data_IF_138362173372
#
_entry.id   IF_138362173372
#
_cell.length_a   1.000
_cell.length_b   1.000
_cell.length_c   1.000
_cell.angle_alpha   90.00
_cell.angle_beta   90.00
_cell.angle_gamma   90.00
#
_symmetry.space_group_name_H-M   'P 1'
#
loop_
_entity.id
_entity.type
_entity.pdbx_description
1 polymer ?
#
# COMPACT_ATOMS: atom_id res chain seq x y z
N UNK A 1 28.27 -13.66 -41.84
CA UNK A 1 27.44 -12.76 -41.12
C UNK A 1 26.06 -14.02 -40.40
N UNK A 2 26.07 -14.29 -39.13
CA UNK A 2 25.45 -14.50 -39.08
C UNK A 2 24.48 -13.88 -38.03
N UNK A 3 23.13 -13.86 -38.35
CA UNK A 3 22.28 -13.63 -37.63
C UNK A 3 21.47 -14.38 -36.52
N UNK A 4 21.43 -13.43 -35.56
CA UNK A 4 21.17 -14.20 -33.67
C UNK A 4 20.12 -13.69 -33.95
N UNK A 5 19.13 -14.50 -33.48
CA UNK A 5 17.74 -14.62 -33.51
C UNK A 5 17.34 -14.05 -32.11
N UNK A 6 16.90 -12.57 -31.99
CA UNK A 6 16.02 -12.33 -30.63
C UNK A 6 15.19 -12.70 -30.01
N UNK A 7 16.00 -13.16 -29.07
CA UNK A 7 14.86 -14.43 -27.77
C UNK A 7 13.53 -13.54 -27.63
N UNK A 8 13.03 -13.46 -27.12
CA UNK A 8 11.56 -12.51 -27.06
C UNK A 8 11.88 -13.21 -25.63
N UNK A 9 12.45 -12.12 -24.22
CA UNK A 9 12.36 -11.95 -22.79
C UNK A 9 10.39 -11.48 -23.03
N UNK A 10 10.14 -12.49 -22.65
CA UNK A 10 8.75 -12.09 -21.75
C UNK A 10 9.10 -11.54 -20.41
N UNK A 11 9.23 -10.28 -20.39
CA UNK A 11 8.87 -9.57 -19.04
C UNK A 11 7.65 -10.61 -18.37
N UNK A 12 7.75 -11.44 -16.93
CA UNK A 12 6.73 -12.39 -16.48
C UNK A 12 5.87 -11.23 -15.46
N UNK A 13 5.09 -10.53 -15.65
CA UNK A 13 3.99 -10.04 -14.90
C UNK A 13 3.52 -11.58 -13.84
N UNK A 14 3.31 -10.51 -12.66
CA UNK A 14 2.69 -10.89 -11.62
C UNK A 14 2.72 -12.46 -11.04
N UNK A 15 3.49 -12.29 -10.21
CA UNK A 15 3.18 -13.53 -8.80
C UNK A 15 2.39 -12.61 -7.89
N UNK A 16 1.05 -13.07 -7.94
CA UNK A 16 0.22 -12.66 -6.25
C UNK A 16 -1.17 -12.01 -6.98
N UNK A 17 -1.60 -11.75 -8.02
CA UNK A 17 -3.16 -11.21 -8.44
C UNK A 17 -3.20 -12.41 -9.22
N UNK A 18 -5.02 -13.46 -8.68
CA UNK A 18 -5.27 -14.42 -9.62
C UNK A 18 -6.36 -13.71 -10.69
N UNK A 19 -6.04 -13.89 -11.69
CA UNK A 19 -6.71 -13.06 -12.86
C UNK A 19 -7.44 -14.06 -13.56
N UNK A 20 -8.86 -14.02 -13.09
CA UNK A 20 -9.90 -14.82 -13.80
C UNK A 20 -10.72 -14.42 -14.62
N UNK A 21 -10.13 -15.14 -15.94
CA UNK A 21 -11.48 -14.69 -17.47
C UNK A 21 -12.86 -15.11 -16.98
N UNK A 22 -13.28 -14.22 -16.90
CA UNK A 22 -14.75 -13.90 -17.09
C UNK A 22 -15.08 -14.26 -18.58
N UNK A 23 -14.56 -13.35 -19.26
CA UNK A 23 -15.37 -13.66 -20.89
C UNK A 23 -15.33 -12.27 -21.37
N UNK A 24 -15.99 -11.98 -22.69
CA UNK A 24 -16.49 -10.72 -23.25
C UNK A 24 -17.19 -9.48 -22.14
N UNK A 25 -17.42 -8.44 -22.64
CA UNK A 25 -18.31 -7.60 -21.26
C UNK A 25 -19.56 -7.23 -22.18
N UNK A 26 -20.59 -8.41 -22.26
CA UNK A 26 -22.19 -7.90 -22.34
C UNK A 26 -22.21 -6.71 -22.52
N UNK A 27 -22.86 -6.04 -23.81
CA UNK A 27 -23.10 -4.54 -23.85
C UNK A 27 -24.15 -3.61 -23.19
N UNK A 28 -25.19 -4.71 -22.72
CA UNK A 28 -26.10 -4.51 -21.27
C UNK A 28 -25.47 -4.34 -20.06
N UNK A 29 -24.01 -4.75 -19.83
CA UNK A 29 -23.31 -4.52 -18.79
C UNK A 29 -23.41 -3.31 -18.23
N UNK A 30 -23.54 -2.25 -17.22
CA UNK A 30 -23.57 -0.97 -17.34
C UNK A 30 -22.17 -0.42 -17.01
N UNK A 31 -21.16 -1.04 -17.08
CA UNK A 31 -20.36 -0.75 -17.12
C UNK A 31 -19.71 -0.56 -18.30
N UNK A 32 -20.55 -1.42 -19.40
CA UNK A 32 -19.99 -1.02 -20.77
C UNK A 32 -19.92 0.18 -21.43
N UNK A 33 -21.10 0.93 -20.64
CA UNK A 33 -21.46 2.04 -21.14
C UNK A 33 -20.28 3.05 -20.33
N UNK A 34 -19.85 2.96 -19.58
CA UNK A 34 -19.00 4.05 -18.96
C UNK A 34 -17.39 3.85 -19.60
N UNK A 35 -17.11 2.55 -19.48
CA UNK A 35 -15.71 2.36 -20.26
C UNK A 35 -15.60 3.02 -21.65
N UNK A 36 -16.58 2.48 -22.60
CA UNK A 36 -17.17 2.82 -23.94
C UNK A 36 -16.93 4.15 -24.17
N UNK A 37 -17.68 5.15 -22.90
CA UNK A 37 -18.14 6.58 -23.77
C UNK A 37 -17.51 7.80 -22.55
N UNK A 38 -17.04 7.17 -21.36
CA UNK A 38 -15.88 8.12 -20.69
C UNK A 38 -14.32 8.22 -20.27
N UNK A 39 -14.05 6.36 -20.07
CA UNK A 39 -12.84 5.91 -19.75
C UNK A 39 -11.99 6.08 -20.94
N UNK A 40 -12.50 4.48 -22.33
CA UNK A 40 -11.40 4.96 -23.00
C UNK A 40 -11.46 6.23 -23.85
N UNK A 41 -12.31 6.71 -24.43
CA UNK A 41 -11.66 8.08 -24.49
C UNK A 41 -10.85 8.68 -24.04
N UNK A 42 -10.56 8.76 -23.05
CA UNK A 42 -9.49 9.34 -22.01
C UNK A 42 -7.90 8.68 -22.40
N UNK A 43 -8.03 7.30 -22.76
CA UNK A 43 -6.90 6.91 -23.28
C UNK A 43 -7.07 6.68 -24.98
N UNK A 44 -7.69 7.56 -25.33
CA UNK A 44 -7.18 7.89 -26.94
C UNK A 44 -7.61 6.70 -27.79
N UNK A 45 -8.39 5.86 -26.62
CA UNK A 45 -9.08 4.46 -27.71
C UNK A 45 -10.44 4.98 -28.13
N UNK A 46 -10.71 4.00 -29.64
CA UNK A 46 -12.20 4.70 -29.68
C UNK A 46 -13.31 3.67 -29.36
N UNK A 47 -14.07 4.10 -28.19
CA UNK A 47 -14.71 3.03 -27.59
C UNK A 47 -15.57 2.50 -28.40
N UNK A 48 -15.97 3.10 -29.42
CA UNK A 48 -17.61 2.59 -30.43
C UNK A 48 -16.57 1.02 -30.97
N UNK A 49 -15.42 1.09 -30.98
CA UNK A 49 -14.88 -0.40 -31.46
C UNK A 49 -14.57 -1.18 -30.18
N UNK A 50 -14.47 -0.75 -29.49
CA UNK A 50 -13.79 -1.47 -28.23
C UNK A 50 -15.03 -3.13 -28.26
N UNK A 51 -13.57 -4.19 -27.87
CA UNK A 51 -13.99 -5.68 -27.62
C UNK A 51 -13.70 -5.61 -26.56
N UNK A 52 -14.04 -5.48 -25.58
CA UNK A 52 -13.82 -5.59 -23.83
C UNK A 52 -13.94 -6.99 -23.35
N UNK A 53 -12.64 -7.32 -23.04
CA UNK A 53 -12.38 -8.62 -22.04
C UNK A 53 -12.49 -8.02 -20.85
N UNK A 54 -13.28 -8.84 -19.40
CA UNK A 54 -13.02 -8.92 -17.96
C UNK A 54 -12.50 -9.76 -17.38
N UNK A 55 -11.74 -9.51 -16.93
CA UNK A 55 -10.89 -10.49 -15.41
C UNK A 55 -11.62 -9.84 -14.40
N UNK A 56 -11.12 -11.16 -13.81
CA UNK A 56 -11.81 -10.76 -11.91
C UNK A 56 -10.69 -11.17 -11.31
N UNK A 57 -10.12 -9.74 -10.32
CA UNK A 57 -8.97 -10.13 -9.66
C UNK A 57 -9.45 -10.39 -8.59
N UNK A 58 -8.43 -11.37 -8.24
CA UNK A 58 -8.77 -11.97 -6.61
C UNK A 58 -8.80 -10.81 -5.13
N UNK A 59 -9.04 -10.76 -4.30
CA UNK A 59 -9.36 -10.05 -3.20
C UNK A 59 -10.59 -9.82 -2.96
N UNK A 60 -10.71 -9.00 -2.05
CA UNK A 60 -11.81 -9.15 -0.79
C UNK A 60 -13.13 -7.98 -0.88
N UNK A 61 -12.99 -7.39 -2.04
CA UNK A 61 -13.38 -6.41 -3.22
C UNK A 61 -13.60 -6.83 -4.41
N UNK A 62 -15.19 -6.62 -5.10
CA UNK A 62 -15.10 -6.89 -6.28
C UNK A 62 -14.33 -5.91 -7.35
N UNK A 63 -12.90 -6.56 -7.64
CA UNK A 63 -12.41 -5.77 -8.82
C UNK A 63 -12.33 -6.48 -10.01
N UNK A 64 -12.59 -5.66 -10.76
CA UNK A 64 -12.19 -5.90 -12.50
C UNK A 64 -11.12 -5.59 -13.19
N UNK A 65 -10.76 -6.17 -13.71
CA UNK A 65 -9.47 -5.50 -15.11
C UNK A 65 -10.44 -5.68 -16.26
N UNK A 66 -10.67 -4.42 -17.12
CA UNK A 66 -11.45 -4.65 -18.26
C UNK A 66 -10.22 -4.15 -19.53
N UNK A 67 -9.80 -4.78 -20.22
CA UNK A 67 -8.93 -4.80 -21.25
C UNK A 67 -9.86 -4.93 -22.73
N UNK A 68 -9.41 -3.21 -23.62
CA UNK A 68 -9.78 -3.75 -25.23
C UNK A 68 -8.84 -4.10 -26.01
N UNK A 69 -9.33 -5.19 -26.81
CA UNK A 69 -8.77 -6.39 -27.27
C UNK A 69 -7.99 -5.48 -28.32
N UNK A 70 -8.64 -4.50 -28.85
CA UNK A 70 -7.71 -3.85 -30.35
C UNK A 70 -6.67 -3.03 -29.94
N UNK A 71 -6.74 -2.13 -29.02
CA UNK A 71 -5.51 -1.13 -28.32
C UNK A 71 -4.97 -1.61 -27.32
N UNK A 72 -5.22 -2.68 -26.69
CA UNK A 72 -4.64 -3.15 -25.33
C UNK A 72 -4.55 -2.64 -24.42
N UNK A 73 -5.41 -1.42 -24.43
CA UNK A 73 -5.77 -0.61 -23.25
C UNK A 73 -6.37 -1.43 -21.72
N UNK A 74 -5.75 -1.31 -20.97
CA UNK A 74 -6.11 -1.85 -19.39
C UNK A 74 -6.76 -0.73 -18.46
N UNK A 75 -7.68 -0.57 -17.66
CA UNK A 75 -8.81 -0.15 -16.76
C UNK A 75 -8.72 -1.10 -15.51
N UNK A 76 -8.90 -0.44 -14.38
CA UNK A 76 -9.24 -1.45 -13.27
C UNK A 76 -10.66 -0.85 -12.72
N UNK A 77 -11.76 -1.22 -12.84
CA UNK A 77 -13.31 -1.06 -11.83
C UNK A 77 -13.24 -2.32 -10.84
N UNK A 78 -12.85 -0.79 -9.47
CA UNK A 78 -13.74 -1.47 -8.05
C UNK A 78 -14.64 -1.02 -7.85
N UNK A 79 -15.97 -2.15 -7.29
CA UNK A 79 -16.83 -1.58 -7.16
C UNK A 79 -16.83 -1.64 -5.25
N UNK A 80 -17.86 -0.86 -4.96
CA UNK A 80 -17.01 -0.74 -3.31
C UNK A 80 -19.18 -1.21 -3.04
N UNK A 81 -20.04 -1.75 -3.33
CA UNK A 81 -21.58 -1.90 -3.41
C UNK A 81 -21.33 -3.20 -3.97
N UNK A 82 -22.84 -3.73 -4.44
CA UNK A 82 -23.06 -4.76 -5.35
C UNK A 82 -23.27 -4.30 -6.68
N UNK A 83 -21.96 -4.67 -7.44
CA UNK A 83 -22.44 -4.17 -8.81
C UNK A 83 -23.70 -4.28 -9.34
N UNK A 84 -23.82 -3.41 -10.41
CA UNK A 84 -25.05 -3.54 -11.23
C UNK A 84 -26.23 -2.56 -10.12
N UNK A 85 -25.59 -2.55 -9.30
CA UNK A 85 -27.23 -1.84 -8.45
C UNK A 85 -26.54 -0.58 -7.25
N UNK A 86 -27.55 0.52 -7.88
CA UNK A 86 -26.90 1.72 -6.58
C UNK A 86 -26.48 1.29 -5.33
N UNK A 87 -25.66 2.24 -5.06
CA UNK A 87 -24.62 2.75 -4.20
C UNK A 87 -25.20 3.38 -2.34
N UNK A 88 -25.40 2.84 -1.53
CA UNK A 88 -25.88 3.84 -0.55
C UNK A 88 -24.70 5.27 -0.37
N UNK A 89 -25.11 5.77 0.49
CA UNK A 89 -24.75 7.11 0.75
C UNK A 89 -23.31 6.81 1.20
N UNK A 90 -23.25 5.51 2.18
CA UNK A 90 -22.22 5.52 2.79
C UNK A 90 -21.13 4.98 2.03
N UNK A 91 -21.51 3.96 0.85
CA UNK A 91 -20.50 3.21 -0.21
C UNK A 91 -20.15 4.60 -1.00
N UNK A 92 -21.09 5.17 -1.46
CA UNK A 92 -20.60 6.24 -2.44
C UNK A 92 -19.69 6.93 -1.70
N UNK A 93 -19.60 7.64 -0.29
CA UNK A 93 -18.53 8.21 0.77
C UNK A 93 -17.64 7.74 0.95
N UNK A 94 -17.35 6.51 0.76
CA UNK A 94 -16.27 5.59 0.70
C UNK A 94 -15.28 5.56 -0.89
N UNK A 95 -16.52 5.78 -1.51
CA UNK A 95 -15.56 5.11 -3.08
C UNK A 95 -15.20 6.60 -3.36
N UNK A 96 -16.19 8.26 -2.88
CA UNK A 96 -15.28 9.17 -3.26
C UNK A 96 -13.89 10.04 -2.35
N UNK A 97 -13.85 8.94 -1.61
CA UNK A 97 -12.83 9.41 -0.46
C UNK A 97 -11.65 9.22 -1.18
N UNK A 98 -11.56 7.57 -1.92
CA UNK A 98 -10.41 7.24 -2.14
C UNK A 98 -10.43 7.94 -3.96
N UNK A 99 -11.53 8.23 -4.27
CA UNK A 99 -11.49 9.28 -5.71
C UNK A 99 -10.65 10.46 -5.32
N UNK A 100 -10.84 11.70 -4.07
CA UNK A 100 -10.99 12.63 -3.71
C UNK A 100 -9.24 12.61 -3.15
N UNK A 101 -8.72 11.61 -2.59
CA UNK A 101 -7.33 11.11 -2.53
C UNK A 101 -6.31 11.27 -3.47
N UNK A 102 -6.65 10.04 -4.42
CA UNK A 102 -6.07 9.92 -5.84
C UNK A 102 -5.80 11.58 -6.31
N UNK A 103 -6.84 12.05 -6.86
CA UNK A 103 -6.88 13.34 -7.56
C UNK A 103 -5.86 14.09 -6.46
N UNK A 104 -6.46 14.40 -5.41
CA UNK A 104 -5.20 15.08 -4.63
C UNK A 104 -3.75 15.30 -4.71
N UNK A 105 -3.29 13.24 -5.00
CA UNK A 105 -2.05 13.08 -4.60
C UNK A 105 -1.40 13.40 -6.21
N UNK A 106 -1.95 13.44 -7.03
CA UNK A 106 -2.01 14.36 -8.41
C UNK A 106 -2.09 15.44 -8.96
N UNK A 107 -2.54 16.41 -8.07
CA UNK A 107 -2.82 17.63 -8.19
C UNK A 107 -1.22 18.14 -7.38
N UNK A 108 -0.83 17.61 -6.70
CA UNK A 108 0.43 17.92 -6.10
C UNK A 108 2.13 17.16 -6.49
N UNK A 109 1.25 16.90 -8.06
CA UNK A 109 2.54 16.45 -9.37
C UNK A 109 2.97 15.12 -8.78
N UNK A 110 2.34 13.96 -8.10
CA UNK A 110 2.69 12.84 -8.45
C UNK A 110 1.67 12.20 -9.53
N UNK A 111 2.24 13.01 -10.95
CA UNK A 111 1.22 12.10 -11.80
C UNK A 111 1.99 11.70 -13.20
N UNK A 112 3.05 11.21 -13.10
CA UNK A 112 3.76 10.95 -14.07
C UNK A 112 5.53 10.62 -13.21
N UNK A 113 6.54 10.63 -13.98
CA UNK A 113 7.74 9.90 -13.65
C UNK A 113 8.13 11.31 -13.04
N UNK A 114 9.36 11.09 -11.81
CA UNK A 114 9.50 9.78 -10.70
C UNK A 114 8.43 9.23 -10.22
N UNK A 115 7.05 9.62 -10.14
CA UNK A 115 5.85 9.20 -9.16
C UNK A 115 5.19 9.29 -9.75
N UNK A 116 3.74 8.33 -9.63
CA UNK A 116 2.67 8.08 -10.61
C UNK A 116 1.89 7.08 -9.50
N UNK A 117 1.01 8.45 -8.98
CA UNK A 117 -0.53 7.82 -8.89
C UNK A 117 -1.64 7.69 -9.46
N UNK A 118 -1.85 6.41 -9.69
CA UNK A 118 -2.60 5.64 -10.93
C UNK A 118 -3.75 7.11 -11.08
N UNK A 119 -4.23 7.54 -12.24
CA UNK A 119 -5.70 8.38 -12.47
C UNK A 119 -6.54 7.64 -12.34
N UNK A 120 -7.74 8.32 -11.91
CA UNK A 120 -8.96 7.76 -11.26
C UNK A 120 -10.12 8.45 -12.49
N UNK A 121 -10.22 7.68 -13.67
CA UNK A 121 -11.02 7.94 -14.56
C UNK A 121 -12.57 8.20 -14.87
N UNK A 122 -13.10 7.81 -13.62
CA UNK A 122 -14.51 8.25 -13.16
C UNK A 122 -15.00 7.11 -11.96
N UNK A 123 -15.73 8.03 -11.15
CA UNK A 123 -16.13 7.48 -10.18
C UNK A 123 -18.30 7.77 -10.42
N UNK A 124 -18.99 6.23 -10.22
CA UNK A 124 -19.96 5.76 -10.47
C UNK A 124 -20.94 5.35 -9.51
N UNK A 125 -21.38 6.52 -8.67
CA UNK A 125 -22.61 5.87 -7.53
C UNK A 125 -23.61 4.58 -8.00
N UNK A 126 -24.07 4.74 -9.45
CA UNK A 126 -25.23 4.32 -9.63
C UNK A 126 -25.12 2.95 -9.76
N UNK A 127 -24.40 2.04 -10.16
CA UNK A 127 -23.35 0.94 -10.98
C UNK A 127 -22.79 0.21 -9.66
N UNK A 128 -22.90 0.36 -8.72
CA UNK A 128 -22.34 -0.48 -7.10
C UNK A 128 -21.19 0.64 -6.26
N UNK A 129 -21.36 1.85 -7.07
CA UNK A 129 -19.95 2.39 -6.35
C UNK A 129 -19.05 2.24 -7.15
N UNK A 130 -19.03 2.22 -8.82
CA UNK A 130 -17.47 2.41 -9.00
C UNK A 130 -16.71 2.53 -9.13
N UNK A 131 -15.47 2.88 -9.30
CA UNK A 131 -14.26 3.72 -9.39
C UNK A 131 -13.52 2.99 -10.64
N UNK A 132 -13.40 3.73 -11.72
CA UNK A 132 -12.56 3.14 -12.45
C UNK A 132 -11.09 3.45 -12.62
N UNK A 133 -10.73 3.26 -12.78
CA UNK A 133 -9.05 3.41 -12.28
C UNK A 133 -7.82 3.31 -13.50
N UNK A 134 -6.76 4.01 -13.59
CA UNK A 134 -5.40 3.37 -14.60
C UNK A 134 -4.68 2.16 -14.07
N UNK A 135 -4.76 1.47 -15.07
CA UNK A 135 -3.77 0.29 -14.39
C UNK A 135 -2.58 0.26 -14.63
N UNK A 136 -1.90 0.58 -13.85
CA UNK A 136 -0.10 0.90 -13.61
C UNK A 136 -0.03 -0.03 -14.00
N UNK A 137 1.64 -0.72 -14.69
CA UNK A 137 2.15 -1.31 -15.21
C UNK A 137 3.23 -1.42 -14.35
N UNK A 138 4.14 -2.70 -13.85
CA UNK A 138 5.28 -2.72 -13.12
C UNK A 138 5.30 -3.73 -11.98
N UNK A 139 6.31 -3.85 -11.30
CA UNK A 139 6.71 -5.13 -10.51
C UNK A 139 6.39 -4.28 -9.06
N UNK A 140 5.73 -5.53 -8.38
CA UNK A 140 5.46 -4.83 -7.00
C UNK A 140 6.45 -5.12 -5.96
N UNK A 141 6.49 -4.09 -4.77
CA UNK A 141 7.78 -4.30 -4.00
C UNK A 141 7.70 -5.61 -3.31
N UNK A 142 6.90 -6.05 -2.66
CA UNK A 142 6.47 -7.53 -2.43
C UNK A 142 7.16 -8.83 -3.22
N UNK A 143 7.03 -8.74 -4.52
CA UNK A 143 7.50 -9.54 -5.36
C UNK A 143 9.11 -9.79 -5.24
N UNK A 144 9.93 -8.63 -5.30
CA UNK A 144 11.23 -8.67 -4.82
C UNK A 144 11.93 -8.72 -3.62
N UNK A 145 10.79 -7.74 -2.57
CA UNK A 145 10.97 -8.34 -0.86
C UNK A 145 11.08 -10.00 -0.69
N UNK A 146 10.28 -10.55 -1.63
CA UNK A 146 9.91 -12.04 -1.08
C UNK A 146 11.01 -12.85 -2.02
N UNK A 147 11.72 -12.66 -3.06
CA UNK A 147 12.63 -12.98 -3.81
C UNK A 147 14.00 -12.49 -2.95
N UNK A 148 14.29 -11.70 -2.10
CA UNK A 148 15.86 -11.25 -1.66
C UNK A 148 15.51 -12.07 0.00
N UNK A 149 13.79 -12.07 0.66
CA UNK A 149 14.36 -12.70 1.82
C UNK A 149 14.46 -14.44 1.81
N UNK A 150 13.83 -14.89 0.44
CA UNK A 150 13.74 -15.90 0.24
C UNK A 150 15.88 -16.61 0.07
N UNK A 151 16.78 -15.46 -0.22
CA UNK A 151 18.01 -15.88 -0.87
C UNK A 151 18.07 -15.91 -2.53
N UNK A 152 16.91 -15.84 -2.99
CA UNK A 152 16.81 -15.74 -4.41
C UNK A 152 17.27 -14.76 -5.93
N UNK A 153 17.57 -14.04 -4.80
CA UNK A 153 17.52 -12.35 -5.46
C UNK A 153 18.57 -11.61 -4.49
N UNK A 154 19.62 -10.91 -4.99
CA UNK A 154 20.76 -10.23 -4.78
C UNK A 154 19.93 -8.60 -3.87
N UNK A 155 20.66 -8.22 -2.70
CA UNK A 155 20.44 -7.42 -1.83
C UNK A 155 20.23 -6.30 -2.60
N UNK A 156 20.78 -5.61 -3.53
CA UNK A 156 20.82 -4.87 -4.41
C UNK A 156 19.86 -4.13 -4.84
N UNK A 157 18.96 -4.91 -5.73
CA UNK A 157 17.40 -4.68 -6.39
C UNK A 157 16.68 -3.96 -4.89
N UNK A 158 16.55 -4.65 -4.35
CA UNK A 158 15.60 -4.26 -3.09
C UNK A 158 16.43 -2.75 -2.48
N UNK A 159 17.80 -2.70 -2.14
CA UNK A 159 18.14 -1.88 -2.37
C UNK A 159 17.64 -0.49 -2.88
N UNK A 160 17.58 -0.54 -4.20
CA UNK A 160 17.19 0.38 -5.32
C UNK A 160 15.68 0.69 -5.11
N UNK A 161 14.66 -0.12 -4.80
CA UNK A 161 13.21 0.07 -4.96
C UNK A 161 13.20 0.76 -3.51
N UNK A 162 13.80 0.40 -2.35
CA UNK A 162 13.73 0.95 -1.13
C UNK A 162 14.22 2.61 -1.04
N UNK A 163 14.92 2.73 -1.81
CA UNK A 163 15.56 4.16 -2.56
C UNK A 163 13.96 5.23 -3.74
N UNK A 164 14.12 4.36 -3.96
CA UNK A 164 12.76 4.75 -5.09
C UNK A 164 11.18 4.83 -4.27
N UNK A 165 11.18 4.26 -3.23
CA UNK A 165 9.82 4.28 -2.48
C UNK A 165 10.02 5.40 -1.40
N UNK A 166 11.31 5.68 -1.09
CA UNK A 166 11.54 6.43 0.26
C UNK A 166 11.58 7.52 -0.66
N UNK A 167 12.03 8.12 -1.98
CA UNK A 167 11.29 9.43 -2.37
C UNK A 167 9.99 9.54 -2.86
N UNK A 168 9.19 8.29 -3.35
CA UNK A 168 7.97 8.66 -3.36
C UNK A 168 7.20 8.78 -1.86
N UNK A 169 7.28 8.33 -1.16
CA UNK A 169 7.06 8.45 0.16
C UNK A 169 7.35 9.93 0.76
N UNK A 170 8.11 10.74 0.60
CA UNK A 170 9.00 11.93 1.17
C UNK A 170 8.55 13.03 -0.22
N UNK A 171 8.24 12.94 -0.84
CA UNK A 171 7.64 13.85 -2.24
C UNK A 171 6.56 14.27 -1.63
N UNK A 172 5.35 12.88 -1.22
CA UNK A 172 4.14 12.94 -1.05
C UNK A 172 3.77 13.21 0.15
N UNK A 173 4.55 13.05 1.15
CA UNK A 173 4.36 13.66 2.63
C UNK A 173 4.75 15.09 3.07
N UNK A 174 5.74 15.45 2.02
CA UNK A 174 6.35 16.93 2.53
C UNK A 174 5.25 17.95 1.73
N UNK A 175 4.83 17.52 0.31
CA UNK A 175 3.81 18.31 -0.81
C UNK A 175 2.18 18.19 0.12
N UNK A 176 2.24 17.58 0.98
CA UNK A 176 1.02 17.65 1.77
C UNK A 176 0.97 18.43 3.35
N UNK A 177 2.32 18.30 3.83
CA UNK A 177 2.35 19.05 5.21
C UNK A 177 1.62 20.02 5.69
N UNK A 178 0.73 19.88 7.00
CA UNK A 178 -0.10 21.08 7.00
C UNK A 178 0.19 21.78 8.28
N UNK A 179 -0.33 22.81 8.70
CA UNK A 179 0.51 23.41 10.17
C UNK A 179 -0.32 22.60 11.31
N UNK A 180 -1.28 21.63 11.38
CA UNK A 180 -1.81 21.15 12.12
C UNK A 180 -0.46 19.75 12.76
N UNK A 181 -0.30 19.65 14.21
CA UNK A 181 0.68 19.13 14.84
C UNK A 181 -0.33 17.57 14.71
N UNK A 182 0.40 15.95 15.08
CA UNK A 182 -0.07 15.10 14.80
C UNK A 182 -0.59 14.69 15.79
N UNK A 183 -1.85 14.14 16.05
CA UNK A 183 -2.69 13.57 17.33
C UNK A 183 -2.62 12.10 17.29
N UNK A 184 -1.41 11.63 18.11
CA UNK A 184 -0.67 10.05 18.22
C UNK A 184 -1.95 9.81 19.12
N UNK A 185 -3.31 10.05 19.78
CA UNK A 185 -3.28 9.33 20.69
C UNK A 185 -4.40 8.50 19.62
N UNK A 186 -4.87 9.32 18.20
CA UNK A 186 -5.62 8.21 16.97
C UNK A 186 -4.42 6.86 16.86
N UNK A 187 -3.15 6.78 16.63
CA UNK A 187 -2.77 5.94 16.73
C UNK A 187 -3.12 4.47 18.09
N UNK A 188 -2.57 5.55 18.77
CA UNK A 188 -2.54 4.62 19.97
C UNK A 188 -3.89 3.83 20.33
N UNK A 189 -5.19 4.75 19.78
CA UNK A 189 -6.11 3.94 19.86
C UNK A 189 -6.74 2.65 18.65
N UNK A 190 -5.90 2.92 17.78
CA UNK A 190 -5.48 2.11 16.63
C UNK A 190 -4.71 0.28 17.26
N UNK A 191 -3.57 0.64 18.31
CA UNK A 191 -3.52 -0.60 18.57
C UNK A 191 -4.02 -0.84 19.53
N UNK A 192 -5.14 -0.32 20.87
CA UNK A 192 -6.05 -0.93 21.61
C UNK A 192 -6.97 -1.54 20.58
N UNK A 193 -7.53 -0.68 19.53
CA UNK A 193 -8.16 -1.85 18.24
C UNK A 193 -7.77 -3.10 18.02
N UNK A 194 -6.30 -3.27 17.79
CA UNK A 194 -5.65 -4.19 17.24
C UNK A 194 -5.54 -5.63 18.38
N UNK A 195 -5.04 -5.24 19.17
CA UNK A 195 -4.89 -6.05 20.39
C UNK A 195 -6.11 -6.74 20.62
N UNK A 196 -7.19 -5.59 21.07
CA UNK A 196 -8.85 -6.11 21.29
C UNK A 196 -9.43 -7.17 20.06
N UNK A 197 -8.55 -7.23 19.19
CA UNK A 197 -9.40 -7.88 17.61
C UNK A 197 -8.55 -9.11 17.79
N UNK A 198 -7.42 -8.98 18.09
CA UNK A 198 -6.72 -10.25 18.14
C UNK A 198 -6.98 -11.18 19.66
N UNK A 199 -7.59 -10.52 20.38
CA UNK A 199 -8.14 -11.22 22.03
C UNK A 199 -9.44 -11.82 21.46
N UNK A 200 -10.30 -10.82 20.55
CA UNK A 200 -11.65 -11.84 20.69
C UNK A 200 -11.54 -12.64 19.52
N UNK A 201 -10.87 -13.20 18.64
CA UNK A 201 -9.97 -13.77 18.21
C UNK A 201 -9.80 -14.86 18.74
N UNK A 202 -9.30 -14.98 19.53
CA UNK A 202 -8.68 -15.76 20.41
C UNK A 202 -7.72 -16.00 20.45
N UNK A 203 -6.41 -15.30 19.91
CA UNK A 203 -5.21 -15.19 19.30
C UNK A 203 -4.71 -15.04 20.36
N UNK A 204 -5.09 -14.01 21.79
CA UNK A 204 -4.09 -13.20 22.56
C UNK A 204 -5.21 -13.07 23.90
N UNK A 205 -4.44 -13.47 25.18
CA UNK A 205 -5.05 -13.53 26.14
C UNK A 205 -5.16 -12.49 26.73
N UNK A 206 -6.20 -12.31 27.73
CA UNK A 206 -6.39 -10.88 28.68
C UNK A 206 -5.09 -9.92 29.12
N UNK A 207 -4.48 -11.16 29.90
CA UNK A 207 -2.61 -10.31 30.27
C UNK A 207 -2.05 -9.40 29.30
N UNK A 208 -2.01 -10.33 27.99
CA UNK A 208 -1.66 -9.37 26.78
C UNK A 208 -2.12 -8.70 26.37
N UNK A 209 -3.49 -8.38 26.38
CA UNK A 209 -4.28 -7.15 25.88
C UNK A 209 -4.33 -6.00 26.62
N UNK A 210 -3.74 -6.25 28.17
CA UNK A 210 -3.35 -5.48 29.16
C UNK A 210 -1.99 -5.12 28.83
N UNK A 211 -1.13 -5.88 28.69
CA UNK A 211 0.14 -5.32 28.34
C UNK A 211 0.49 -4.36 26.90
N UNK A 212 -0.25 -4.71 26.19
CA UNK A 212 -0.26 -3.89 24.70
C UNK A 212 -0.96 -2.47 24.80
N UNK A 213 -2.25 -2.23 25.96
CA UNK A 213 -2.43 -0.94 26.57
C UNK A 213 -1.84 -0.41 27.35
N UNK A 214 -0.76 -0.55 28.48
CA UNK A 214 0.30 -0.56 29.01
C UNK A 214 1.22 0.48 28.33
N UNK A 215 1.48 -0.74 27.14
CA UNK A 215 2.55 -0.48 26.13
C UNK A 215 2.54 1.04 25.48
N UNK A 216 0.96 1.33 24.91
CA UNK A 216 0.60 2.33 24.19
C UNK A 216 0.67 3.73 25.11
N UNK A 217 0.42 3.36 26.43
CA UNK A 217 0.61 4.33 27.19
C UNK A 217 1.41 5.13 27.17
N UNK A 218 2.53 4.07 27.64
CA UNK A 218 3.71 4.31 27.67
C UNK A 218 4.38 5.31 26.40
N UNK A 219 4.27 4.93 25.21
CA UNK A 219 4.40 6.16 24.40
C UNK A 219 3.33 7.62 23.99
N UNK A 220 2.51 7.56 24.48
CA UNK A 220 1.81 8.52 25.06
C UNK A 220 2.85 9.81 25.41
N UNK A 221 3.60 9.54 26.22
CA UNK A 221 4.12 9.98 27.11
C UNK A 221 5.68 10.32 26.39
N UNK A 222 5.69 9.55 24.89
CA UNK A 222 6.96 9.78 24.86
C UNK A 222 6.81 11.17 23.40
N UNK A 223 7.34 12.25 23.96
CA UNK A 223 7.54 13.73 23.51
C UNK A 223 7.70 13.61 21.88
N UNK A 224 8.38 13.07 21.24
CA UNK A 224 8.50 12.80 19.77
C UNK A 224 7.46 12.37 19.00
N UNK A 225 6.57 11.61 19.87
CA UNK A 225 5.04 11.03 18.81
C UNK A 225 4.36 12.24 18.50
N UNK A 226 4.32 13.52 18.87
CA UNK A 226 3.63 14.70 18.96
C UNK A 226 3.89 15.79 18.34
N UNK A 227 5.46 15.84 17.46
CA UNK A 227 6.21 17.01 17.13
C UNK A 227 6.04 17.40 15.66
N UNK A 228 5.51 16.14 14.82
CA UNK A 228 5.51 16.22 13.88
C UNK A 228 4.25 17.05 13.27
N UNK A 229 4.59 17.64 11.62
CA UNK A 229 3.03 17.78 11.58
C UNK A 229 2.38 16.73 10.52
N UNK A 230 1.00 16.83 10.32
CA UNK A 230 0.04 16.11 9.62
C UNK A 230 0.22 16.22 8.14
N UNK A 231 0.56 14.97 7.80
CA UNK A 231 0.65 14.77 6.12
C UNK A 231 -0.22 14.01 5.93
N UNK A 232 -0.92 14.20 4.23
CA UNK A 232 -1.42 13.22 3.84
C UNK A 232 -0.70 11.94 3.46
N UNK A 233 -1.05 10.96 4.25
CA UNK A 233 -0.96 9.45 4.20
C UNK A 233 -1.08 8.49 3.24
N UNK A 234 -0.69 7.80 2.38
CA UNK A 234 -1.27 6.73 1.70
C UNK A 234 -1.87 5.81 2.65
N UNK A 235 -1.26 5.49 4.28
CA UNK A 235 -2.74 5.26 5.00
C UNK A 235 -2.78 3.25 4.78
N UNK A 236 -2.21 2.80 3.87
CA UNK A 236 -2.15 1.53 3.61
C UNK A 236 -0.81 1.41 2.79
N UNK A 237 0.50 1.85 3.19
CA UNK A 237 1.45 1.84 2.18
C UNK A 237 2.65 0.10 2.82
N UNK A 238 2.20 -0.84 1.63
CA UNK A 238 1.66 -2.22 2.02
C UNK A 238 3.06 -2.83 0.64
N UNK A 239 3.81 -3.37 0.42
CA UNK A 239 4.77 -3.59 -0.49
C UNK A 239 3.75 -3.96 -2.01
N UNK A 240 2.49 -4.57 -2.05
CA UNK A 240 1.70 -4.62 -2.75
C UNK A 240 0.88 -3.82 -3.52
N UNK A 241 1.00 -2.50 -2.61
CA UNK A 241 0.47 -1.18 -3.08
C UNK A 241 1.21 0.06 -3.87
N UNK A 242 2.78 -0.76 -4.01
CA UNK A 242 4.01 0.07 -4.87
C UNK A 242 4.40 -0.81 -5.67
N UNK A 243 4.53 -0.37 -7.21
CA UNK A 243 5.05 -0.96 -8.46
C UNK A 243 6.03 0.14 -9.24
N UNK A 244 7.28 -0.76 -9.37
CA UNK A 244 8.22 -0.82 -10.16
C UNK A 244 8.55 -0.22 -11.41
N UNK A 245 9.47 0.07 -12.39
CA UNK A 245 9.63 -0.17 -13.18
C UNK A 245 11.16 0.55 -13.36
N UNK A 246 11.53 0.70 -14.43
CA UNK A 246 13.40 0.93 -14.01
C UNK A 246 13.44 2.42 -13.78
N UNK A 247 14.95 2.58 -13.11
CA UNK A 247 15.18 3.43 -12.42
C UNK A 247 14.27 4.12 -11.36
N UNK A 248 14.23 5.24 -10.89
CA UNK A 248 13.23 5.61 -9.81
C UNK A 248 11.70 5.97 -9.95
N UNK A 249 11.50 5.14 -10.90
CA UNK A 249 10.36 4.87 -11.60
C UNK A 249 8.85 4.24 -10.25
N UNK A 250 7.93 5.07 -9.43
CA UNK A 250 7.26 4.37 -8.57
C UNK A 250 5.79 4.81 -8.80
N UNK A 251 4.77 3.34 -8.90
CA UNK A 251 3.53 3.66 -8.97
C UNK A 251 2.78 3.64 -7.90
N UNK A 252 2.20 4.54 -7.50
CA UNK A 252 1.28 4.12 -5.79
C UNK A 252 0.10 3.93 -6.35
N UNK A 253 -0.79 2.98 -5.91
CA UNK A 253 -2.13 1.97 -5.76
C UNK A 253 -2.94 2.30 -4.52
N UNK A 254 -4.13 2.26 -4.32
CA UNK A 254 -5.10 2.07 -3.63
C UNK A 254 -5.04 2.83 -2.22
N UNK A 255 -5.10 3.91 -2.17
CA UNK A 255 -5.08 5.12 -1.78
C UNK A 255 -6.50 5.04 -0.48
N UNK A 256 -7.49 3.69 -1.09
CA UNK A 256 -9.10 4.00 0.08
C UNK A 256 -8.82 4.44 1.60
N UNK A 257 -7.91 3.95 2.34
CA UNK A 257 -7.17 4.46 3.44
C UNK A 257 -6.34 5.81 3.85
N UNK A 258 -6.45 6.31 3.10
CA UNK A 258 -5.65 7.97 2.32
C UNK A 258 -6.38 9.05 3.78
N UNK A 259 -5.56 9.30 4.49
CA UNK A 259 -5.75 10.47 5.75
C UNK A 259 -4.75 10.85 5.78
N UNK A 260 -4.91 12.42 6.49
CA UNK A 260 -3.94 13.15 7.32
C UNK A 260 -3.21 12.49 8.51
N UNK A 261 -2.05 12.29 9.02
CA UNK A 261 -1.16 11.57 10.17
C UNK A 261 -0.07 11.94 10.27
N UNK A 262 0.25 11.07 10.78
CA UNK A 262 2.29 11.46 11.59
C UNK A 262 2.65 10.58 10.13
N UNK A 263 3.60 11.00 8.91
CA UNK A 263 4.43 10.22 8.50
C UNK A 263 5.02 8.94 8.84
N UNK A 264 5.42 8.68 9.96
CA UNK A 264 5.70 7.94 10.52
C UNK A 264 4.82 6.24 10.47
N UNK A 265 3.78 6.64 10.68
CA UNK A 265 2.64 5.50 10.05
C UNK A 265 2.89 5.29 8.75
N UNK A 266 3.23 5.58 7.62
CA UNK A 266 3.51 5.07 6.15
C UNK A 266 4.97 4.17 6.17
N UNK A 267 5.68 4.84 6.78
CA UNK A 267 7.05 4.20 6.91
C UNK A 267 7.51 3.43 7.56
N UNK A 268 6.70 3.48 8.78
CA UNK A 268 6.92 2.77 9.77
C UNK A 268 5.83 1.20 9.56
N UNK A 269 5.13 1.56 8.43
CA UNK A 269 4.49 0.16 8.16
C UNK A 269 5.66 -0.47 6.60
N UNK A 270 5.90 0.25 5.92
CA UNK A 270 7.31 -0.46 5.28
C UNK A 270 8.06 -1.18 6.32
N UNK A 271 8.36 -0.57 6.91
CA UNK A 271 9.60 -1.15 8.01
C UNK A 271 9.31 -2.49 9.00
N UNK A 272 7.80 -2.69 8.93
CA UNK A 272 7.25 -3.99 9.67
C UNK A 272 7.05 -4.72 8.87
N UNK A 273 6.69 -4.74 7.15
CA UNK A 273 6.63 -5.30 6.58
C UNK A 273 7.91 -6.05 5.85
N UNK A 274 8.63 -4.97 5.89
CA UNK A 274 9.88 -5.67 5.68
C UNK A 274 10.46 -6.46 6.56
N UNK A 275 10.08 -6.15 8.03
CA UNK A 275 11.19 -6.94 8.94
C UNK A 275 9.82 -8.23 9.02
N UNK A 276 8.52 -8.81 8.76
CA UNK A 276 7.84 -9.23 8.27
C UNK A 276 8.24 -10.77 7.66
N UNK A 277 8.78 -9.82 6.46
CA UNK A 277 9.06 -10.83 5.56
C UNK A 277 10.65 -11.75 5.71
N UNK A 278 10.99 -11.11 6.24
CA UNK A 278 12.30 -11.77 7.09
C UNK A 278 12.59 -12.26 8.11
N UNK A 279 11.81 -12.51 8.97
CA UNK A 279 11.47 -13.22 9.81
C UNK A 279 10.71 -14.23 9.20
N UNK A 280 9.78 -14.48 9.03
CA UNK A 280 9.12 -15.35 7.91
C UNK A 280 10.01 -16.64 7.16
N UNK A 281 10.86 -15.77 6.50
CA UNK A 281 11.69 -16.23 5.07
C UNK A 281 13.09 -16.87 6.19
N UNK A 282 13.63 -16.12 6.88
CA UNK A 282 15.11 -16.33 7.63
C UNK A 282 15.02 -16.80 8.68
N UNK A 283 14.17 -16.76 9.79
CA UNK A 283 13.62 -16.37 11.07
C UNK A 283 14.17 -15.70 11.98
N UNK A 284 14.65 -14.46 11.33
CA UNK A 284 15.69 -13.32 12.34
C UNK A 284 14.85 -11.89 11.60
N UNK A 285 14.53 -11.48 12.58
CA UNK A 285 14.03 -10.30 12.37
C UNK A 285 15.74 -9.23 11.89
N UNK A 286 16.53 -9.38 12.56
CA UNK A 286 17.45 -8.33 12.31
C UNK A 286 17.84 -8.88 10.88
N UNK A 287 17.58 -9.73 10.07
CA UNK A 287 18.00 -9.59 8.70
C UNK A 287 17.53 -8.75 8.02
N UNK A 288 16.15 -7.78 8.10
CA UNK A 288 15.62 -6.79 7.87
C UNK A 288 16.03 -5.13 7.97
N UNK A 289 16.96 -5.14 9.70
CA UNK A 289 17.41 -3.85 9.80
C UNK A 289 18.35 -3.16 9.04
N UNK A 290 19.37 -3.56 7.67
CA UNK A 290 20.07 -3.17 6.75
C UNK A 290 19.06 -2.60 5.91
N UNK A 291 17.86 -2.75 5.43
CA UNK A 291 17.37 -2.71 4.32
C UNK A 291 15.92 -1.39 5.00
N UNK A 292 15.46 -1.87 6.00
CA UNK A 292 14.79 -0.83 7.00
C UNK A 292 15.81 0.81 7.26
N UNK A 293 17.12 -0.05 7.99
CA UNK A 293 18.01 1.45 7.86
C UNK A 293 18.05 2.51 6.53
N UNK A 294 18.21 1.29 5.89
CA UNK A 294 18.76 2.08 4.40
C UNK A 294 17.33 2.93 3.74
N UNK A 295 16.19 2.57 4.01
CA UNK A 295 14.85 3.03 3.27
C UNK A 295 14.48 4.24 4.15
N UNK A 296 14.96 4.44 5.74
CA UNK A 296 14.00 5.24 6.38
C UNK A 296 16.01 6.51 6.48
N UNK A 297 17.05 5.85 5.91
CA UNK A 297 17.99 7.51 5.79
C UNK A 297 17.88 7.73 3.87
N UNK A 298 17.25 7.07 3.54
CA UNK A 298 16.64 7.20 1.91
C UNK A 298 15.46 8.49 2.09
N UNK A 299 14.67 8.08 2.57
CA UNK A 299 13.52 8.82 3.42
C UNK A 299 14.18 10.19 3.91
N UNK A 300 14.82 9.94 5.03
CA UNK A 300 15.67 11.25 4.97
C UNK A 300 16.08 12.13 5.24
N UNK A 301 16.82 12.03 3.64
CA UNK A 301 17.54 12.74 2.62
C UNK A 301 16.94 13.91 1.84
N UNK A 302 15.31 13.98 2.05
CA UNK A 302 14.57 14.53 1.56
C UNK A 302 13.68 15.40 2.80
N UNK A 303 14.58 15.95 3.52
CA UNK A 303 14.44 17.10 4.85
C UNK A 303 15.84 17.84 4.89
N UNK A 304 15.81 19.16 5.26
CA UNK A 304 16.37 20.07 5.38
C UNK A 304 18.02 19.46 6.08
N UNK A 305 17.44 18.58 7.02
CA UNK A 305 18.76 17.89 7.80
C UNK A 305 18.44 16.44 7.60
N UNK A 306 19.11 16.13 7.20
CA UNK A 306 18.90 14.61 7.34
C UNK A 306 19.20 13.38 8.65
N UNK A 307 20.48 13.99 9.30
CA UNK A 307 20.54 13.53 10.47
C UNK A 307 19.42 13.52 11.50
N UNK A 308 18.97 14.68 11.50
CA UNK A 308 18.19 15.23 12.14
C UNK A 308 16.78 14.98 11.64
N UNK A 309 16.22 14.02 10.80
CA UNK A 309 15.01 13.12 10.43
C UNK A 309 15.14 12.35 10.81
N UNK A 310 16.29 11.44 10.33
CA UNK A 310 16.44 10.24 10.65
C UNK A 310 16.21 9.65 11.97
N UNK A 311 17.15 10.57 12.83
CA UNK A 311 16.67 10.06 14.01
C UNK A 311 15.20 10.31 14.78
N UNK A 312 14.90 11.23 14.38
CA UNK A 312 13.84 11.89 14.97
C UNK A 312 12.50 11.00 14.43
N UNK A 313 12.60 10.19 13.06
CA UNK A 313 11.87 8.98 12.70
C UNK A 313 12.35 8.01 13.05
N UNK A 314 13.11 7.55 13.10
CA UNK A 314 13.74 6.29 13.31
C UNK A 314 13.08 6.14 15.47
N UNK A 315 13.03 6.70 16.16
CA UNK A 315 12.75 7.15 17.45
C UNK A 315 10.91 7.10 17.16
N UNK A 316 10.37 7.09 16.34
CA UNK A 316 8.96 6.64 16.21
C UNK A 316 8.72 5.26 15.84
N UNK A 317 9.54 5.08 14.72
CA UNK A 317 9.24 3.42 14.04
C UNK A 317 9.41 2.82 14.49
N UNK A 318 9.48 2.03 15.81
CA UNK A 318 9.25 0.96 16.83
C UNK A 318 7.74 0.35 16.96
N UNK A 319 7.36 2.09 17.10
CA UNK A 319 5.31 2.01 17.60
C UNK A 319 4.85 1.23 16.03
N UNK A 320 4.98 1.98 15.15
CA UNK A 320 4.03 1.63 14.06
C UNK A 320 4.79 0.39 13.32
N UNK A 321 5.78 0.06 13.62
CA UNK A 321 6.44 -1.46 12.80
C UNK A 321 5.60 -2.36 13.71
N UNK A 322 5.45 -2.42 15.28
CA UNK A 322 4.97 -3.13 16.14
C UNK A 322 3.27 -3.47 15.39
N UNK A 323 3.00 -2.03 15.20
CA UNK A 323 1.04 -1.95 15.03
C UNK A 323 0.91 -2.55 13.65
N UNK A 324 1.95 -2.85 12.65
CA UNK A 324 1.87 -3.29 11.40
C UNK A 324 2.14 -4.85 11.94
N UNK A 325 3.14 -5.62 12.44
CA UNK A 325 3.06 -6.99 12.90
C UNK A 325 2.24 -7.47 13.56
N UNK A 326 0.82 -6.82 14.75
CA UNK A 326 -0.36 -7.17 15.00
C UNK A 326 -1.56 -7.28 14.15
N UNK A 327 -1.32 -6.26 12.83
CA UNK A 327 -2.04 -6.01 11.77
C UNK A 327 -1.89 -7.40 11.12
N UNK A 328 -0.39 -7.78 10.41
CA UNK A 328 -0.08 -8.79 10.25
C UNK A 328 -0.86 -10.16 11.01
N UNK A 329 -0.26 -10.20 11.99
CA UNK A 329 -0.73 -11.52 12.75
C UNK A 329 -2.41 -11.61 13.39
N UNK A 330 -3.12 -10.66 13.09
CA UNK A 330 -4.86 -10.94 12.59
C UNK A 330 -5.51 -11.63 11.73
N UNK A 331 -4.51 -12.01 10.44
CA UNK A 331 -4.75 -12.61 9.66
C UNK A 331 -5.24 -14.28 10.00
N UNK A 332 -6.29 -14.66 9.50
CA UNK A 332 -6.24 -16.04 9.59
C UNK A 332 -5.34 -17.07 8.71
N UNK A 333 -4.39 -16.52 8.06
CA UNK A 333 -3.42 -17.47 7.35
C UNK A 333 -2.46 -17.58 7.87
N UNK A 334 -2.16 -16.54 9.02
CA UNK A 334 -0.72 -16.71 10.06
C UNK A 334 -1.21 -18.06 11.08
N UNK A 335 -0.62 -18.77 11.26
CA UNK A 335 -0.64 -20.04 11.93
C UNK A 335 -0.40 -19.78 13.13
N UNK A 336 -1.08 -20.32 14.16
CA UNK A 336 -0.83 -20.11 15.96
C UNK A 336 0.84 -20.01 16.58
N UNK A 337 1.96 -21.04 15.78
CA UNK A 337 3.26 -20.42 16.25
C UNK A 337 4.04 -19.31 15.96
N UNK A 338 4.01 -19.00 14.45
CA UNK A 338 3.95 -17.52 13.99
C UNK A 338 3.48 -16.02 14.71
N UNK A 339 2.50 -16.46 14.81
CA UNK A 339 1.72 -15.67 15.33
C UNK A 339 2.25 -15.07 16.14
N UNK A 340 2.80 -16.66 17.27
CA UNK A 340 2.96 -15.70 18.68
C UNK A 340 4.72 -15.71 18.44
N UNK A 341 5.15 -15.47 17.45
CA UNK A 341 6.56 -14.60 17.24
C UNK A 341 6.30 -13.63 16.58
N UNK A 342 5.23 -13.25 16.00
CA UNK A 342 4.64 -11.65 15.51
C UNK A 342 4.39 -11.07 16.45
N UNK A 343 3.39 -11.46 17.91
CA UNK A 343 2.95 -10.72 18.87
C UNK A 343 4.32 -10.40 19.85
N UNK A 344 5.25 -10.79 19.88
CA UNK A 344 6.99 -11.43 20.79
C UNK A 344 7.71 -10.29 20.28
N UNK A 345 7.81 -10.25 18.60
CA UNK A 345 8.54 -9.08 18.05
C UNK A 345 8.01 -7.55 18.07
N UNK A 346 6.06 -7.36 18.31
CA UNK A 346 6.00 -6.41 18.53
C UNK A 346 5.66 -6.14 19.60
N UNK A 347 5.77 -6.91 20.74
CA UNK A 347 5.95 -6.55 22.42
C UNK A 347 7.16 -5.95 22.30
N UNK A 348 8.36 -6.58 22.04
CA UNK A 348 9.63 -6.29 21.97
C UNK A 348 9.96 -4.36 21.57
N UNK A 349 9.66 -4.76 20.31
CA UNK A 349 9.40 -3.15 19.61
C UNK A 349 8.70 -1.53 20.17
N UNK A 350 7.45 -2.23 21.06
CA UNK A 350 6.59 -1.08 21.86
C UNK A 350 7.06 -1.17 22.86
N UNK A 351 8.20 -2.31 23.53
CA UNK A 351 8.94 -2.11 24.88
C UNK A 351 10.36 -0.77 24.85
N UNK A 352 10.64 -0.94 23.36
CA UNK A 352 11.95 -0.04 23.36
C UNK A 352 11.53 1.42 23.24
N UNK A 353 10.71 2.23 23.36
CA UNK A 353 10.36 3.58 23.67
C UNK A 353 11.15 4.00 24.85
N UNK A 354 12.03 5.02 23.99
CA UNK A 354 13.06 5.76 24.95
C UNK A 354 14.24 5.48 24.99
N UNK A 355 14.85 4.32 24.47
CA UNK A 355 16.22 3.86 24.26
C UNK A 355 16.67 3.99 22.96
#
# INVERSE_FOLDING_TARGET
MRIIPFVKERVRYIRTVIRERLGPLPKSDPAHSVLVRHVFPQLGVNGVRARIRTYRLGGSNAVFEYEDRESGARVIGKFYGRPGVPASGAITNRMLREFRAIERMREIGLDGHPHQVMRAFAAVPEIGGALFLEHLEGETLGVVLDAVAKGKQSSGDLHARLTALAYFLATMHNRTAREETVAFATDVKYLRKLARTLRELGHLGESADREFRALGERWMGFGPMWEDRKVLLHGDATPANFLFRDGMWVGGIDFERSHFGDRSYDVGRIAGELQHAFLRNRGSRRAAEPFIGHFLWEYACHFPDRNDAFAHICARIPFHLATTLLRIARNEWVTGDYRAVLLDSARDALASVGR
#
